data_IF_228135475957
#
_entry.id   IF_228135475957
#
_cell.length_a   1.000
_cell.length_b   1.000
_cell.length_c   1.000
_cell.angle_alpha   90.00
_cell.angle_beta   90.00
_cell.angle_gamma   90.00
#
_symmetry.space_group_name_H-M   'P 1'
#
loop_
_entity.id
_entity.type
_entity.pdbx_description
1 polymer ?
#
# COMPACT_ATOMS: atom_id res chain seq x y z
N UNK A 1 0.50 -28.90 3.41
CA UNK A 1 -0.34 -28.73 5.13
C UNK A 1 -1.49 -27.82 4.97
N UNK A 2 -2.73 -28.26 5.85
CA UNK A 2 -4.15 -28.29 5.13
C UNK A 2 -4.50 -26.88 5.16
N UNK A 3 -5.23 -26.00 4.51
CA UNK A 3 -5.54 -24.99 4.24
C UNK A 3 -7.17 -25.13 5.24
N UNK A 4 -7.24 -23.95 6.34
CA UNK A 4 -8.05 -24.10 7.09
C UNK A 4 -9.23 -22.76 6.67
N UNK A 5 -9.99 -23.36 6.08
CA UNK A 5 -11.48 -22.58 5.73
C UNK A 5 -11.86 -22.02 6.80
N UNK A 6 -12.11 -20.77 7.03
CA UNK A 6 -12.97 -20.15 7.93
C UNK A 6 -13.47 -19.00 7.41
N UNK A 7 -14.43 -18.22 7.87
CA UNK A 7 -15.69 -17.79 7.20
C UNK A 7 -15.75 -16.63 6.65
N UNK A 8 -16.40 -16.71 5.37
CA UNK A 8 -16.33 -15.34 4.61
C UNK A 8 -18.13 -14.40 4.58
N UNK A 9 -18.86 -15.03 6.15
CA UNK A 9 -20.00 -15.08 5.79
C UNK A 9 -20.75 -13.60 6.26
N UNK A 10 -20.27 -12.78 6.94
CA UNK A 10 -20.62 -11.33 7.55
C UNK A 10 -20.20 -10.33 6.53
N UNK A 11 -19.46 -9.83 6.49
CA UNK A 11 -19.00 -8.44 5.48
C UNK A 11 -19.66 -8.83 3.93
N UNK A 12 -19.93 -9.76 4.04
CA UNK A 12 -20.42 -10.41 2.35
C UNK A 12 -21.78 -10.01 2.13
N UNK A 13 -23.10 -10.53 3.15
CA UNK A 13 -24.02 -10.19 3.29
C UNK A 13 -24.68 -9.00 3.40
N UNK A 14 -24.12 -8.18 3.82
CA UNK A 14 -24.59 -6.79 3.77
C UNK A 14 -24.40 -5.74 2.31
N UNK A 15 -22.97 -6.04 1.70
CA UNK A 15 -22.80 -5.15 0.42
C UNK A 15 -24.12 -5.72 -0.85
N UNK A 16 -23.98 -7.01 -1.05
CA UNK A 16 -25.33 -7.00 -2.14
C UNK A 16 -26.24 -7.60 -1.65
N UNK A 17 -27.08 -7.52 -0.59
CA UNK A 17 -28.35 -7.30 0.04
C UNK A 17 -28.61 -5.88 -0.25
N UNK A 18 -27.57 -5.07 -0.31
CA UNK A 18 -27.78 -3.32 -0.81
C UNK A 18 -28.24 -3.15 -2.42
N UNK A 19 -27.75 -4.22 -3.25
CA UNK A 19 -27.71 -3.79 -4.66
C UNK A 19 -28.91 -4.18 -5.22
N UNK A 20 -29.72 -5.40 -4.06
CA UNK A 20 -31.38 -5.87 -4.41
C UNK A 20 -32.12 -5.23 -4.10
N UNK A 21 -32.16 -4.05 -2.94
CA UNK A 21 -33.34 -3.61 -2.29
C UNK A 21 -33.73 -2.70 -3.14
N UNK A 22 -33.59 -2.04 -4.64
CA UNK A 22 -33.56 -0.62 -4.93
C UNK A 22 -34.69 -0.69 -6.35
N UNK A 23 -34.91 -2.28 -6.31
CA UNK A 23 -35.91 -2.16 -7.74
C UNK A 23 -36.79 -2.52 -7.34
N UNK A 24 -37.85 -2.29 -6.22
CA UNK A 24 -39.61 -2.47 -6.17
C UNK A 24 -39.86 -0.70 -5.66
N UNK A 25 -40.21 -0.39 -6.59
CA UNK A 25 -41.59 0.37 -6.64
C UNK A 25 -41.77 1.35 -7.89
N UNK A 26 -42.28 1.16 -9.13
CA UNK A 26 -43.72 2.16 -9.23
C UNK A 26 -44.71 1.25 -10.67
N UNK A 27 -45.51 0.56 -10.60
CA UNK A 27 -46.24 0.65 -11.94
C UNK A 27 -47.12 1.84 -11.76
N UNK A 28 -47.76 2.17 -13.15
CA UNK A 28 -48.61 2.88 -13.07
C UNK A 28 -49.52 2.76 -14.80
N UNK A 29 -50.82 2.66 -14.74
CA UNK A 29 -51.43 1.91 -15.73
C UNK A 29 -52.23 3.54 -16.94
N UNK A 30 -51.79 3.15 -18.61
CA UNK A 30 -52.21 4.53 -18.97
C UNK A 30 -52.58 3.84 -20.89
N UNK A 31 -53.19 3.13 -21.15
CA UNK A 31 -53.70 2.87 -22.40
C UNK A 31 -53.85 4.51 -23.22
N UNK A 32 -53.18 3.96 -24.68
CA UNK A 32 -52.95 5.22 -25.33
C UNK A 32 -52.41 4.87 -26.88
N UNK A 33 -53.17 4.59 -27.71
CA UNK A 33 -53.31 4.02 -29.30
C UNK A 33 -51.72 4.55 -30.07
N UNK A 34 -51.49 3.92 -31.25
CA UNK A 34 -50.16 3.77 -31.64
C UNK A 34 -50.15 4.52 -32.98
N UNK A 35 -49.22 5.77 -32.31
CA UNK A 35 -48.96 6.63 -33.75
C UNK A 35 -47.72 6.29 -34.04
N UNK A 36 -46.85 5.65 -35.01
CA UNK A 36 -45.37 5.64 -35.26
C UNK A 36 -44.39 6.44 -35.05
N UNK A 37 -43.64 6.52 -34.00
CA UNK A 37 -42.85 7.55 -34.03
C UNK A 37 -41.54 6.98 -34.53
N UNK A 38 -41.01 7.62 -35.38
CA UNK A 38 -39.50 6.82 -35.69
C UNK A 38 -38.51 6.34 -34.58
N UNK A 39 -38.12 5.37 -35.04
CA UNK A 39 -37.64 4.73 -33.46
C UNK A 39 -36.60 5.39 -33.10
N UNK A 40 -36.95 5.89 -31.61
CA UNK A 40 -35.89 6.24 -30.78
C UNK A 40 -34.90 5.25 -30.84
N UNK A 41 -33.44 6.00 -31.40
CA UNK A 41 -32.37 5.37 -31.39
C UNK A 41 -31.79 4.73 -29.63
N UNK A 42 -31.73 3.39 -29.83
CA UNK A 42 -31.22 2.73 -28.35
C UNK A 42 -30.56 3.75 -27.25
N UNK A 43 -31.68 3.71 -26.60
CA UNK A 43 -31.27 5.02 -25.18
C UNK A 43 -30.11 3.96 -24.48
N UNK A 44 -28.87 4.03 -24.61
CA UNK A 44 -27.60 2.91 -24.35
C UNK A 44 -26.66 2.67 -25.05
N UNK A 45 -25.56 2.54 -24.85
CA UNK A 45 -24.49 2.09 -25.03
C UNK A 45 -24.59 1.13 -26.31
N UNK A 46 -23.71 1.42 -27.29
CA UNK A 46 -23.71 0.24 -28.71
C UNK A 46 -23.06 -1.03 -28.20
N UNK A 47 -23.18 -1.76 -29.13
CA UNK A 47 -22.31 -3.04 -28.50
C UNK A 47 -20.74 -2.86 -29.27
N UNK A 48 -20.06 -1.78 -30.41
CA UNK A 48 -19.22 -1.77 -30.47
C UNK A 48 -18.42 -0.70 -29.08
N UNK A 49 -19.01 0.01 -28.80
CA UNK A 49 -18.96 0.74 -27.59
C UNK A 49 -18.73 -0.59 -26.27
N UNK A 50 -19.20 -1.47 -25.84
CA UNK A 50 -19.26 -2.64 -24.93
C UNK A 50 -17.64 -3.31 -25.11
N UNK A 51 -17.67 -3.74 -26.49
CA UNK A 51 -16.35 -4.19 -26.93
C UNK A 51 -15.31 -3.76 -26.98
N UNK A 52 -15.45 -2.01 -27.20
CA UNK A 52 -13.79 -1.38 -27.19
C UNK A 52 -14.00 -0.95 -25.18
N UNK A 53 -14.90 -1.17 -24.55
CA UNK A 53 -14.44 -0.82 -22.96
C UNK A 53 -14.06 -1.88 -22.53
N UNK A 54 -14.32 -3.04 -23.23
CA UNK A 54 -14.25 -4.55 -22.80
C UNK A 54 -12.77 -4.64 -22.67
N UNK A 55 -12.05 -4.65 -24.13
CA UNK A 55 -10.88 -4.64 -24.91
C UNK A 55 -9.63 -4.02 -23.53
N UNK A 56 -10.26 -2.50 -23.46
CA UNK A 56 -9.97 -1.43 -22.73
C UNK A 56 -9.38 -2.27 -21.04
N UNK A 57 -10.61 -2.71 -20.49
CA UNK A 57 -10.67 -3.36 -19.48
C UNK A 57 -9.60 -4.90 -19.33
N UNK A 58 -9.68 -5.36 -20.62
CA UNK A 58 -8.49 -7.02 -20.33
C UNK A 58 -7.13 -5.85 -20.64
N UNK A 59 -6.85 -5.00 -21.46
CA UNK A 59 -5.46 -4.40 -21.15
C UNK A 59 -5.30 -3.39 -19.84
N UNK A 60 -6.26 -3.03 -19.08
CA UNK A 60 -6.17 -2.68 -17.85
C UNK A 60 -5.62 -3.83 -16.66
N UNK A 61 -5.80 -4.91 -16.99
CA UNK A 61 -5.31 -6.33 -16.29
C UNK A 61 -4.50 -6.49 -16.57
N UNK A 62 -3.45 -6.75 -17.98
CA UNK A 62 -1.88 -6.78 -18.45
C UNK A 62 -1.16 -5.22 -17.51
N UNK A 63 -1.75 -4.05 -17.18
CA UNK A 63 -1.15 -2.80 -17.04
C UNK A 63 -1.05 -2.97 -15.14
N UNK A 64 -2.30 -4.02 -14.64
CA UNK A 64 -2.28 -4.18 -13.37
C UNK A 64 -0.93 -5.15 -12.60
N UNK A 65 -0.98 -6.43 -13.34
CA UNK A 65 0.39 -7.33 -13.64
C UNK A 65 1.61 -6.78 -13.33
N UNK A 66 1.97 -5.69 -14.84
CA UNK A 66 3.03 -5.27 -15.15
C UNK A 66 3.42 -4.57 -13.35
N UNK A 67 2.31 -3.52 -13.56
CA UNK A 67 2.43 -2.78 -12.11
C UNK A 67 2.77 -3.45 -10.99
N UNK A 68 2.24 -4.98 -10.43
CA UNK A 68 3.05 -5.65 -9.50
C UNK A 68 4.45 -6.02 -9.58
N UNK A 69 4.08 -6.99 -11.09
CA UNK A 69 5.61 -7.96 -11.43
C UNK A 69 6.86 -6.64 -11.55
N UNK A 70 6.42 -5.44 -11.59
CA UNK A 70 7.43 -4.18 -11.47
C UNK A 70 8.24 -4.10 -10.48
N UNK A 71 7.25 -3.53 -9.28
CA UNK A 71 7.43 -3.24 -8.43
C UNK A 71 8.41 -3.99 -7.19
N UNK A 72 8.31 -5.76 -7.65
CA UNK A 72 9.12 -6.61 -7.57
C UNK A 72 10.59 -6.63 -7.47
N UNK A 73 10.70 -6.61 -8.92
CA UNK A 73 12.24 -6.41 -9.71
C UNK A 73 12.69 -4.81 -9.28
N UNK A 74 12.10 -4.15 -9.00
CA UNK A 74 12.14 -2.29 -8.63
C UNK A 74 12.68 -3.02 -7.57
N UNK A 75 12.14 -3.14 -6.40
CA UNK A 75 12.69 -3.10 -4.77
C UNK A 75 13.80 -4.17 -4.89
N UNK A 76 13.95 -5.46 -5.56
CA UNK A 76 15.32 -6.14 -5.52
C UNK A 76 16.10 -5.04 -6.29
N UNK A 77 16.04 -4.26 -6.97
CA UNK A 77 17.56 -3.73 -8.04
C UNK A 77 17.70 -2.09 -6.75
N UNK A 78 16.76 -1.94 -5.94
CA UNK A 78 17.47 -0.70 -4.71
C UNK A 78 17.63 -1.73 -3.71
N UNK A 79 17.23 -2.54 -3.39
CA UNK A 79 18.02 -3.26 -2.29
C UNK A 79 19.20 -4.01 -2.41
N UNK A 80 19.67 -4.65 -3.94
CA UNK A 80 21.10 -4.95 -4.13
C UNK A 80 21.88 -3.84 -4.29
N UNK A 81 21.39 -2.34 -4.58
CA UNK A 81 22.19 -1.07 -5.08
C UNK A 81 22.76 -0.56 -3.53
N UNK A 82 21.72 -0.78 -2.49
CA UNK A 82 22.36 -0.70 -1.08
C UNK A 82 22.96 -1.21 -0.51
N UNK A 83 22.69 -2.87 -0.73
CA UNK A 83 23.39 -3.77 -0.31
C UNK A 83 24.91 -3.48 -0.56
N UNK A 84 25.40 -2.89 -1.60
CA UNK A 84 26.52 -2.81 -2.19
C UNK A 84 27.39 -1.43 -1.47
N UNK A 85 26.63 -0.76 -1.16
CA UNK A 85 26.89 0.69 -0.68
C UNK A 85 26.04 1.50 -0.06
N UNK A 86 25.45 1.62 1.26
CA UNK A 86 24.63 2.27 1.94
C UNK A 86 24.51 3.37 1.91
N UNK A 87 25.46 4.13 1.91
CA UNK A 87 25.69 5.83 1.66
C UNK A 87 25.19 6.68 0.62
N UNK A 88 26.00 5.77 -0.44
CA UNK A 88 25.92 6.06 -1.84
C UNK A 88 25.09 5.89 -2.79
N UNK A 89 23.88 4.77 -2.32
CA UNK A 89 23.13 4.15 -3.21
C UNK A 89 21.87 5.00 -3.89
N UNK A 90 21.55 5.76 -3.39
CA UNK A 90 20.43 6.68 -4.02
C UNK A 90 20.68 7.41 -4.73
N UNK A 91 21.92 8.46 -5.19
CA UNK A 91 22.47 8.72 -6.03
C UNK A 91 22.99 8.03 -7.14
N UNK A 92 22.99 6.47 -7.50
CA UNK A 92 23.28 5.83 -8.15
C UNK A 92 22.50 6.01 -9.31
N UNK A 93 22.94 6.09 -10.59
CA UNK A 93 22.03 6.02 -11.51
C UNK A 93 21.07 4.88 -11.82
N UNK A 94 21.54 4.10 -11.51
CA UNK A 94 20.75 3.01 -11.70
C UNK A 94 19.60 2.63 -10.89
N UNK A 95 19.19 3.51 -9.71
CA UNK A 95 18.19 3.48 -8.43
C UNK A 95 17.52 4.62 -9.05
N UNK A 96 18.38 5.75 -9.43
CA UNK A 96 17.24 7.07 -9.62
C UNK A 96 16.36 6.76 -11.12
N UNK A 97 17.23 5.97 -12.26
CA UNK A 97 16.49 5.24 -12.91
C UNK A 97 15.08 4.10 -13.03
N UNK A 98 15.38 2.99 -12.14
CA UNK A 98 14.40 2.72 -11.16
C UNK A 98 13.44 3.17 -10.71
N UNK A 99 13.47 4.01 -9.90
CA UNK A 99 12.54 4.73 -9.34
C UNK A 99 11.54 5.62 -10.01
N UNK A 100 11.88 6.38 -11.32
CA UNK A 100 11.35 6.81 -12.32
C UNK A 100 10.87 5.60 -12.81
N UNK A 101 11.33 4.82 -13.22
CA UNK A 101 9.97 3.55 -13.90
C UNK A 101 9.37 3.19 -13.31
N UNK A 102 9.28 2.96 -11.90
CA UNK A 102 8.42 2.55 -10.77
C UNK A 102 6.93 3.69 -10.80
N UNK A 103 7.79 5.13 -10.90
CA UNK A 103 6.67 6.36 -11.46
C UNK A 103 6.28 6.16 -12.61
N UNK A 104 6.67 5.94 -13.60
CA UNK A 104 6.02 5.73 -14.84
C UNK A 104 4.90 4.39 -15.12
N UNK A 105 5.35 3.46 -14.69
CA UNK A 105 3.71 1.85 -14.41
C UNK A 105 3.11 2.35 -13.75
N UNK A 106 3.18 3.23 -12.48
CA UNK A 106 2.13 4.14 -12.12
C UNK A 106 1.10 4.98 -12.53
N UNK A 107 1.76 5.72 -13.36
CA UNK A 107 1.13 6.58 -14.22
C UNK A 107 0.36 6.16 -14.96
N UNK A 108 1.05 5.13 -15.70
CA UNK A 108 0.55 4.37 -17.07
C UNK A 108 -0.83 3.68 -16.38
N UNK A 109 -0.83 2.99 -15.34
CA UNK A 109 -2.00 2.04 -14.38
C UNK A 109 -3.07 3.39 -14.12
N UNK A 110 -2.74 4.29 -13.19
CA UNK A 110 -3.99 5.58 -13.56
C UNK A 110 -4.29 5.77 -14.37
N UNK A 111 -3.63 6.54 -15.91
CA UNK A 111 -4.58 6.59 -16.97
C UNK A 111 -5.18 5.70 -17.44
N UNK A 112 -5.12 4.62 -17.65
CA UNK A 112 -5.90 3.30 -18.27
C UNK A 112 -6.85 3.21 -17.10
N UNK A 113 -7.14 3.75 -15.63
CA UNK A 113 -8.32 3.46 -15.46
C UNK A 113 -9.06 4.89 -15.32
N UNK A 114 -8.31 5.95 -15.23
CA UNK A 114 -8.42 7.13 -15.51
C UNK A 114 -9.96 7.32 -17.42
N UNK A 115 -8.79 6.10 -18.69
CA UNK A 115 -9.10 6.41 -19.79
C UNK A 115 -10.83 5.35 -19.29
N UNK A 116 -10.88 4.29 -19.35
CA UNK A 116 -11.65 2.90 -18.63
C UNK A 116 -13.20 3.98 -17.91
N UNK A 117 -12.91 4.94 -17.00
CA UNK A 117 -14.32 5.25 -16.27
C UNK A 117 -14.57 6.33 -17.67
N UNK A 118 -13.86 7.09 -18.53
CA UNK A 118 -14.64 7.77 -19.68
C UNK A 118 -15.27 7.14 -20.70
N UNK A 119 -15.26 5.68 -20.90
CA UNK A 119 -16.03 5.13 -21.78
C UNK A 119 -17.30 4.72 -22.02
N UNK A 120 -17.60 5.64 -23.34
CA UNK A 120 -19.44 5.50 -23.43
C UNK A 120 -20.02 4.47 -22.70
N UNK A 121 -19.56 3.20 -22.93
CA UNK A 121 -20.10 1.87 -22.13
C UNK A 121 -20.47 2.49 -20.99
N UNK A 122 -18.96 2.61 -20.07
CA UNK A 122 -18.95 2.44 -18.75
C UNK A 122 -19.95 4.23 -18.03
N UNK A 123 -19.97 4.81 -18.74
CA UNK A 123 -20.58 5.80 -18.71
C UNK A 123 -22.20 5.84 -18.89
N UNK A 124 -22.74 5.24 -20.06
CA UNK A 124 -23.89 5.28 -20.31
C UNK A 124 -24.67 3.72 -19.81
N UNK A 125 -24.20 2.82 -18.84
CA UNK A 125 -25.08 1.77 -18.66
C UNK A 125 -24.71 2.02 -16.70
N UNK A 126 -25.63 2.10 -16.26
CA UNK A 126 -25.37 2.38 -14.63
C UNK A 126 -25.11 1.21 -13.82
N UNK A 127 -25.00 0.30 -13.86
CA UNK A 127 -24.77 -1.08 -13.85
C UNK A 127 -23.18 -1.30 -13.65
N UNK A 128 -22.89 -1.52 -15.15
CA UNK A 128 -21.18 -1.19 -15.67
C UNK A 128 -20.61 -0.30 -14.70
N UNK A 129 -21.19 1.05 -14.75
CA UNK A 129 -20.48 2.47 -14.42
C UNK A 129 -20.20 2.22 -12.94
N UNK A 130 -21.53 1.68 -12.15
CA UNK A 130 -21.37 1.29 -10.97
C UNK A 130 -20.33 0.38 -10.50
N UNK A 131 -20.34 -0.90 -10.88
CA UNK A 131 -19.28 -2.19 -10.81
C UNK A 131 -17.87 -1.56 -10.61
N UNK A 132 -17.66 -0.82 -11.86
CA UNK A 132 -16.69 -0.30 -12.20
C UNK A 132 -15.93 0.60 -11.18
N UNK A 133 -16.95 1.83 -10.45
CA UNK A 133 -16.85 3.01 -9.53
C UNK A 133 -16.20 1.90 -8.69
N UNK A 134 -16.63 0.63 -7.96
CA UNK A 134 -16.75 0.03 -6.95
C UNK A 134 -15.40 -0.85 -6.88
N UNK A 135 -14.92 -1.29 -7.95
CA UNK A 135 -13.35 -1.73 -8.73
C UNK A 135 -12.72 -0.75 -8.31
N UNK A 136 -12.60 0.44 -8.83
CA UNK A 136 -11.43 2.00 -8.48
C UNK A 136 -11.59 2.12 -7.12
N UNK A 137 -12.74 2.20 -6.59
CA UNK A 137 -12.76 2.28 -5.36
C UNK A 137 -11.80 1.60 -4.37
N UNK A 138 -12.06 0.48 -4.17
CA UNK A 138 -11.26 -0.74 -3.95
C UNK A 138 -9.73 -0.89 -4.31
N UNK A 139 -9.90 -0.31 -5.24
CA UNK A 139 -8.45 -0.81 -6.20
C UNK A 139 -7.28 0.78 -5.59
N UNK A 140 -8.24 1.41 -5.73
CA UNK A 140 -7.26 2.86 -4.70
C UNK A 140 -6.52 2.83 -3.41
N UNK A 141 -7.20 1.58 -2.35
CA UNK A 141 -6.64 1.59 -1.09
C UNK A 141 -4.95 0.91 -1.49
N UNK A 142 -5.00 -0.02 -2.64
CA UNK A 142 -4.34 -1.08 -2.65
C UNK A 142 -3.06 -0.10 -3.96
N UNK A 143 -3.36 0.01 -4.49
CA UNK A 143 -2.59 1.73 -5.51
C UNK A 143 -2.02 2.58 -4.72
N UNK A 144 -2.50 3.04 -3.50
CA UNK A 144 -2.00 4.03 -2.57
C UNK A 144 -0.85 3.04 -1.41
N UNK A 145 -1.15 1.88 -1.25
CA UNK A 145 -0.35 1.28 -0.12
C UNK A 145 0.66 0.72 -1.00
N UNK A 146 0.59 0.14 -1.79
CA UNK A 146 1.48 0.06 -2.65
C UNK A 146 2.86 1.21 -3.60
N UNK A 147 2.48 2.06 -3.89
CA UNK A 147 2.98 3.20 -4.58
C UNK A 147 3.72 4.03 -3.34
N UNK A 148 2.90 4.20 -1.88
CA UNK A 148 3.67 4.52 -1.15
C UNK A 148 4.78 4.16 -0.74
N UNK A 149 4.94 2.32 -0.62
CA UNK A 149 6.04 1.59 -0.33
C UNK A 149 7.09 1.88 -1.45
N UNK A 150 6.42 1.70 -2.56
CA UNK A 150 7.56 1.63 -3.80
C UNK A 150 8.35 3.39 -3.99
N UNK A 151 7.78 4.23 -3.67
CA UNK A 151 8.31 5.26 -3.45
C UNK A 151 9.28 6.05 -2.11
N UNK A 152 9.03 5.45 -0.94
CA UNK A 152 9.11 5.07 -0.09
C UNK A 152 10.83 4.72 0.09
N UNK A 153 10.57 3.32 -0.79
CA UNK A 153 11.64 2.41 -0.43
C UNK A 153 13.18 2.58 -0.41
N UNK A 154 13.96 3.77 -1.04
CA UNK A 154 15.22 4.14 -0.66
C UNK A 154 15.13 4.75 0.01
N UNK A 155 14.57 5.64 0.76
CA UNK A 155 14.44 6.22 1.95
C UNK A 155 14.61 5.23 2.98
N UNK A 156 13.27 4.32 3.33
CA UNK A 156 13.18 3.42 4.03
C UNK A 156 14.11 2.14 4.35
N UNK A 157 15.02 2.08 3.48
CA UNK A 157 16.37 1.22 3.33
C UNK A 157 17.26 2.21 4.28
N UNK A 158 17.49 3.02 3.60
CA UNK A 158 18.35 3.71 4.27
C UNK A 158 18.05 4.58 6.21
N UNK A 159 17.06 4.98 6.37
CA UNK A 159 16.31 5.07 7.45
C UNK A 159 16.67 3.48 8.24
N UNK A 160 16.09 2.32 8.09
CA UNK A 160 16.00 1.58 8.60
C UNK A 160 17.48 1.09 8.97
N UNK A 161 18.58 1.18 8.36
CA UNK A 161 19.86 1.02 8.40
C UNK A 161 20.42 1.70 9.61
N UNK A 162 19.91 3.07 9.44
CA UNK A 162 20.74 4.18 10.40
C UNK A 162 20.01 4.05 11.53
N UNK A 163 18.47 3.36 11.75
CA UNK A 163 18.05 3.50 13.10
C UNK A 163 18.67 1.96 13.72
N UNK A 164 18.76 0.92 13.11
CA UNK A 164 19.59 -0.25 13.86
C UNK A 164 20.30 -0.12 13.67
N UNK A 165 21.61 0.85 13.37
CA UNK A 165 22.79 1.17 14.17
C UNK A 165 22.91 1.26 15.59
N UNK A 166 21.70 1.64 15.91
CA UNK A 166 21.53 2.60 17.13
C UNK A 166 21.96 1.68 18.72
N UNK A 167 21.71 0.30 18.44
CA UNK A 167 22.07 -0.72 18.99
C UNK A 167 23.35 -0.97 19.31
N UNK A 168 23.78 -0.76 18.02
CA UNK A 168 24.96 -1.16 18.36
C UNK A 168 26.14 -0.02 18.69
N UNK A 169 25.59 1.21 19.55
CA UNK A 169 26.07 2.29 20.30
C UNK A 169 26.21 1.84 21.79
N UNK A 170 27.98 1.55 21.95
CA UNK A 170 27.70 0.73 23.43
C UNK A 170 28.45 2.03 24.26
N UNK A 171 28.75 1.85 25.55
CA UNK A 171 29.44 2.41 26.67
C UNK A 171 30.92 1.99 26.15
N UNK A 172 31.65 3.27 26.79
CA UNK A 172 32.98 3.21 26.67
C UNK A 172 33.61 1.91 27.62
N UNK A 173 34.14 1.48 27.59
CA UNK A 173 35.02 0.11 28.01
C UNK A 173 35.59 0.38 28.79
N UNK A 174 35.27 -0.48 30.45
CA UNK A 174 36.55 -0.33 31.43
C UNK A 174 36.41 0.32 32.14
N UNK A 175 35.06 1.49 32.64
CA UNK A 175 34.69 2.04 33.41
C UNK A 175 33.11 2.44 33.81
N UNK A 176 33.32 2.98 35.08
CA UNK A 176 31.40 2.66 35.10
C UNK A 176 30.64 3.58 34.90
N UNK A 177 29.13 2.77 34.72
CA UNK A 177 28.11 3.67 34.03
C UNK A 177 28.11 5.05 34.49
N UNK A 178 28.41 5.45 35.58
CA UNK A 178 28.25 6.69 36.15
C UNK A 178 29.06 7.38 35.77
N UNK A 179 30.08 6.70 35.15
CA UNK A 179 31.37 8.01 35.00
C UNK A 179 31.44 8.07 33.67
N UNK A 180 30.64 7.09 32.81
CA UNK A 180 30.27 7.16 31.31
C UNK A 180 29.08 7.54 30.53
N UNK A 181 28.17 7.58 31.73
CA UNK A 181 26.82 7.42 31.11
C UNK A 181 26.72 8.80 30.05
N UNK A 182 27.21 9.66 30.50
CA UNK A 182 26.84 11.14 29.74
C UNK A 182 27.51 11.12 28.33
N UNK A 183 28.81 10.63 28.50
CA UNK A 183 29.05 10.53 27.08
C UNK A 183 28.82 9.45 26.20
N UNK A 184 28.28 8.05 26.85
CA UNK A 184 27.32 7.21 25.69
C UNK A 184 25.87 8.27 25.65
N UNK A 185 25.39 8.89 26.44
CA UNK A 185 24.51 9.40 25.76
C UNK A 185 24.25 10.20 24.50
N UNK A 186 25.45 11.11 24.76
CA UNK A 186 26.14 12.38 23.92
C UNK A 186 25.99 11.48 22.46
N UNK A 187 27.22 10.47 22.52
CA UNK A 187 27.37 9.23 21.39
C UNK A 187 26.07 8.70 20.89
N UNK A 188 25.21 8.23 21.56
CA UNK A 188 23.71 7.68 21.21
C UNK A 188 22.73 8.96 20.36
N UNK A 189 22.78 10.17 21.23
CA UNK A 189 21.85 11.02 20.32
C UNK A 189 22.81 11.84 19.06
N UNK A 190 23.70 11.78 18.89
CA UNK A 190 24.48 12.05 17.91
C UNK A 190 24.10 10.87 16.90
N UNK A 191 24.39 9.79 17.06
CA UNK A 191 24.18 8.41 16.14
C UNK A 191 22.66 8.66 15.67
N UNK A 192 21.84 8.73 16.50
CA UNK A 192 20.41 8.57 16.39
C UNK A 192 19.85 10.21 15.48
N UNK A 193 20.91 11.02 15.20
CA UNK A 193 20.51 12.24 14.41
C UNK A 193 20.23 11.98 13.09
N UNK A 194 20.73 11.21 12.41
CA UNK A 194 20.31 10.41 11.34
C UNK A 194 19.49 9.95 10.83
N UNK A 195 18.75 8.92 11.83
CA UNK A 195 18.01 7.70 12.17
C UNK A 195 16.56 8.67 12.23
N UNK A 196 16.31 9.73 12.97
CA UNK A 196 15.49 10.41 13.07
C UNK A 196 15.16 11.38 11.82
N UNK A 197 16.32 11.78 11.67
CA UNK A 197 15.82 12.93 10.47
C UNK A 197 15.95 12.02 8.80
N UNK A 198 16.45 10.64 8.68
CA UNK A 198 15.76 10.21 7.40
C UNK A 198 14.46 9.33 7.52
N UNK A 199 14.11 8.91 8.93
CA UNK A 199 12.33 8.43 8.83
C UNK A 199 11.68 9.57 8.78
N UNK A 200 11.61 10.99 9.03
CA UNK A 200 10.50 11.97 9.36
C UNK A 200 10.55 12.02 7.53
N UNK A 201 11.32 11.90 7.00
CA UNK A 201 10.57 12.10 5.33
C UNK A 201 9.87 11.02 4.80
N UNK A 202 9.38 9.75 5.65
CA UNK A 202 8.65 8.59 5.66
C UNK A 202 6.90 9.11 6.14
N UNK A 203 7.15 9.94 6.61
CA UNK A 203 5.52 10.60 7.47
C UNK A 203 4.64 11.27 6.71
N UNK A 204 5.41 11.31 5.05
CA UNK A 204 4.16 11.60 3.88
C UNK A 204 3.77 10.69 2.96
N UNK A 205 4.81 9.42 3.72
CA UNK A 205 3.92 8.50 2.71
C UNK A 205 2.76 7.62 2.38
N UNK A 206 1.99 7.46 1.33
CA UNK A 206 0.66 7.00 0.98
C UNK A 206 0.44 5.49 1.85
N UNK A 207 1.18 4.92 1.63
CA UNK A 207 2.07 3.86 2.69
C UNK A 207 1.57 4.08 4.34
N UNK A 208 0.45 3.66 4.56
CA UNK A 208 -0.25 3.73 6.10
C UNK A 208 0.78 3.07 6.92
N UNK A 209 1.96 2.27 6.99
CA UNK A 209 2.32 1.58 8.18
C UNK A 209 4.14 1.66 8.18
N UNK A 210 4.26 2.14 6.87
CA UNK A 210 5.41 3.30 6.50
C UNK A 210 5.83 4.52 7.17
N UNK A 211 4.65 5.31 7.22
CA UNK A 211 4.16 6.87 7.01
C UNK A 211 4.39 6.71 9.09
N UNK A 212 3.88 5.33 9.91
CA UNK A 212 4.11 5.15 11.16
C UNK A 212 5.41 5.57 11.48
N UNK A 213 6.52 4.58 10.95
CA UNK A 213 7.71 4.17 11.16
C UNK A 213 8.06 5.68 11.85
N UNK A 214 8.10 6.66 12.18
CA UNK A 214 9.09 8.29 12.31
C UNK A 214 8.42 8.54 13.53
N UNK A 215 7.08 8.08 13.66
CA UNK A 215 6.84 7.85 15.30
C UNK A 215 7.16 6.80 16.64
N UNK A 216 7.53 5.74 15.39
CA UNK A 216 8.03 4.27 16.41
C UNK A 216 9.49 4.69 16.69
N UNK A 217 10.14 5.10 15.28
CA UNK A 217 11.35 5.62 15.87
C UNK A 217 11.72 6.17 17.01
N UNK A 218 11.32 7.47 16.95
CA UNK A 218 11.62 8.84 18.12
C UNK A 218 11.02 7.87 19.19
N UNK A 219 9.93 7.19 19.60
CA UNK A 219 9.95 6.40 20.69
C UNK A 219 10.83 5.44 20.88
N UNK A 220 11.50 5.13 20.54
CA UNK A 220 12.29 3.45 20.14
C UNK A 220 13.58 4.72 21.12
N UNK A 221 13.99 5.73 19.82
CA UNK A 221 15.45 6.56 20.35
C UNK A 221 15.25 7.06 22.12
N UNK A 222 13.55 7.71 22.31
CA UNK A 222 13.57 7.91 24.09
C UNK A 222 13.44 7.08 24.65
N UNK A 223 13.03 5.66 24.26
CA UNK A 223 13.18 4.82 25.33
C UNK A 223 14.80 4.14 25.59
N UNK A 224 15.40 4.36 24.74
CA UNK A 224 16.65 3.81 24.84
C UNK A 224 17.44 5.41 25.36
N UNK A 225 17.40 6.43 25.29
CA UNK A 225 17.98 7.48 25.85
C UNK A 225 17.55 7.27 27.35
N UNK A 226 16.76 7.36 27.82
CA UNK A 226 15.87 7.12 28.84
C UNK A 226 16.76 6.17 29.94
N UNK A 227 16.93 4.90 29.02
CA UNK A 227 17.35 3.71 29.61
C UNK A 227 18.93 3.59 30.24
N UNK A 228 19.68 4.83 29.13
CA UNK A 228 21.23 5.20 29.49
C UNK A 228 21.13 6.02 30.35
N UNK A 229 20.36 6.83 30.44
CA UNK A 229 20.08 8.20 31.98
C UNK A 229 20.08 7.10 33.58
N UNK A 230 19.41 6.31 33.16
CA UNK A 230 19.54 5.28 34.43
C UNK A 230 20.33 4.68 34.50
N UNK A 231 21.00 4.44 33.84
CA UNK A 231 22.80 3.62 34.36
C UNK A 231 23.26 4.76 34.47
N UNK A 232 23.50 5.88 33.88
CA UNK A 232 24.22 7.21 34.43
C UNK A 232 23.74 7.56 35.86
N UNK A 233 22.42 7.79 36.03
CA UNK A 233 22.47 8.41 37.68
C UNK A 233 22.76 7.49 38.53
N UNK A 234 23.34 6.27 38.42
CA UNK A 234 23.81 5.33 39.37
C UNK A 234 22.77 4.47 40.30
N UNK A 235 21.88 3.92 39.41
CA UNK A 235 20.83 3.22 39.57
C UNK A 235 21.19 2.00 40.59
N UNK A 236 20.64 1.48 41.68
CA UNK A 236 21.20 0.35 42.55
C UNK A 236 20.95 -0.53 41.77
N UNK A 237 19.72 -0.78 41.08
CA UNK A 237 20.14 -1.92 40.24
C UNK A 237 20.28 -1.78 38.66
N UNK A 238 21.57 -1.99 38.83
CA UNK A 238 22.16 -2.13 37.86
C UNK A 238 22.13 -3.25 36.52
N UNK A 239 21.31 -4.45 37.40
CA UNK A 239 20.98 -5.71 36.14
C UNK A 239 19.77 -5.52 35.97
N UNK A 240 18.95 -4.82 37.02
CA UNK A 240 17.22 -4.36 36.34
C UNK A 240 17.34 -2.93 35.07
N UNK A 241 18.43 -2.28 35.32
CA UNK A 241 18.50 -1.50 34.03
C UNK A 241 19.34 -2.04 32.50
N UNK A 242 20.20 -2.55 32.76
CA UNK A 242 20.91 -3.42 31.99
C UNK A 242 19.36 -4.42 31.24
N UNK A 243 18.63 -4.76 31.94
CA UNK A 243 17.78 -5.73 31.37
C UNK A 243 16.37 -4.88 30.92
N UNK A 244 16.34 -3.83 31.05
CA UNK A 244 15.52 -2.44 30.67
C UNK A 244 15.81 -2.10 29.66
N UNK A 245 17.40 -1.98 29.25
CA UNK A 245 18.03 -1.66 27.73
C UNK A 245 17.73 -2.66 26.98
N UNK A 246 18.44 -3.64 27.30
CA UNK A 246 18.45 -5.23 26.75
C UNK A 246 16.64 -5.38 25.92
N UNK A 247 15.59 -4.84 26.82
CA UNK A 247 13.96 -5.00 26.36
C UNK A 247 14.06 -4.04 25.27
N UNK A 248 14.74 -2.88 25.53
CA UNK A 248 14.28 -1.53 24.33
C UNK A 248 14.89 -2.25 23.23
N UNK A 249 16.06 -2.80 23.51
CA UNK A 249 16.94 -3.64 21.66
C UNK A 249 16.18 -4.63 21.38
N UNK A 250 15.67 -5.46 21.81
CA UNK A 250 14.62 -6.34 21.60
C UNK A 250 13.50 -5.93 20.83
N UNK A 251 12.79 -4.83 21.29
CA UNK A 251 11.67 -4.30 20.98
C UNK A 251 12.02 -3.39 19.86
N UNK A 252 13.27 -2.86 19.58
CA UNK A 252 13.70 -1.83 18.30
C UNK A 252 13.78 -2.93 17.12
N UNK A 253 14.31 -4.13 17.33
CA UNK A 253 14.70 -4.97 16.20
C UNK A 253 13.36 -5.84 16.24
N UNK A 254 12.46 -6.51 16.92
CA UNK A 254 11.30 -6.68 16.43
C UNK A 254 10.24 -5.75 15.81
N UNK A 255 9.94 -4.75 15.74
CA UNK A 255 9.38 -3.46 15.54
C UNK A 255 9.73 -2.89 14.54
N UNK A 256 10.85 -3.34 14.24
CA UNK A 256 11.65 -3.26 12.82
C UNK A 256 11.38 -4.07 11.81
N UNK A 257 11.79 -5.47 12.59
CA UNK A 257 11.30 -6.39 11.66
C UNK A 257 9.50 -6.53 11.35
N UNK A 258 8.79 -6.33 12.38
CA UNK A 258 7.41 -6.62 12.23
C UNK A 258 7.10 -5.25 10.69
N UNK A 259 7.65 -3.93 10.88
CA UNK A 259 7.16 -2.97 10.11
C UNK A 259 8.24 -3.08 8.51
N UNK A 260 8.84 -4.31 8.29
CA UNK A 260 9.55 -4.47 7.18
C UNK A 260 8.87 -5.46 6.60
N UNK A 261 7.56 -5.95 7.07
CA UNK A 261 7.06 -7.54 6.34
C UNK A 261 5.80 -6.99 5.38
N UNK A 262 5.58 -5.83 4.46
CA UNK A 262 5.26 -4.83 3.73
C UNK A 262 4.26 -5.82 2.90
N UNK A 263 4.35 -6.96 2.79
CA UNK A 263 4.27 -7.81 1.39
C UNK A 263 3.38 -8.74 1.30
N UNK A 264 3.55 -9.55 2.81
CA UNK A 264 2.29 -10.34 3.03
C UNK A 264 1.23 -9.26 3.61
N UNK A 265 1.06 -7.55 3.97
CA UNK A 265 0.02 -7.18 3.46
C UNK A 265 -0.46 -6.99 1.88
N UNK A 266 0.38 -6.53 1.02
CA UNK A 266 0.13 -6.12 -0.34
C UNK A 266 -0.74 -7.70 -0.65
N UNK A 267 -0.29 -9.04 -0.64
CA UNK A 267 -1.36 -9.79 -0.93
C UNK A 267 -2.31 -10.32 -0.72
N UNK A 268 -3.01 -9.59 0.69
CA UNK A 268 -4.18 -9.22 1.03
C UNK A 268 -5.03 -8.40 0.88
N UNK A 269 -4.47 -7.35 0.04
CA UNK A 269 -5.43 -6.30 -0.34
C UNK A 269 -5.79 -6.23 -1.64
N UNK A 270 -5.84 -7.07 -2.97
CA UNK A 270 -5.52 -7.25 -3.66
C UNK A 270 -7.52 -7.63 -4.00
N UNK A 271 -8.07 -6.89 -4.94
CA UNK A 271 -9.49 -7.27 -5.09
C UNK A 271 -9.99 -8.19 -6.07
N UNK A 272 -9.35 -9.52 -6.22
CA UNK A 272 -9.61 -10.12 -7.37
C UNK A 272 -10.89 -10.05 -7.21
N UNK A 273 -11.75 -10.34 -6.50
CA UNK A 273 -13.16 -10.15 -6.51
C UNK A 273 -14.11 -9.42 -7.12
N UNK A 274 -13.83 -7.98 -6.92
CA UNK A 274 -14.00 -6.55 -7.56
C UNK A 274 -13.83 -6.46 -9.06
N UNK A 275 -12.36 -7.04 -9.29
CA UNK A 275 -11.89 -7.22 -11.16
C UNK A 275 -13.05 -8.28 -11.56
N UNK A 276 -13.55 -9.18 -11.13
CA UNK A 276 -14.11 -10.32 -11.41
C UNK A 276 -15.40 -9.93 -11.49
N UNK A 277 -16.14 -9.41 -10.51
CA UNK A 277 -17.76 -8.50 -11.09
C UNK A 277 -18.00 -7.85 -12.01
N UNK A 278 -16.41 -6.83 -12.58
CA UNK A 278 -16.72 -5.71 -13.54
C UNK A 278 -16.72 -7.09 -15.11
N UNK A 279 -15.83 -7.73 -14.83
CA UNK A 279 -15.79 -8.81 -16.31
C UNK A 279 -17.20 -9.63 -16.69
N UNK A 280 -18.09 -9.92 -15.27
CA UNK A 280 -19.01 -10.44 -15.52
C UNK A 280 -20.38 -9.54 -16.30
N UNK A 281 -19.96 -8.63 -15.47
CA UNK A 281 -21.20 -7.56 -16.48
C UNK A 281 -20.80 -7.20 -17.94
N UNK A 282 -19.56 -6.97 -17.88
CA UNK A 282 -19.08 -6.85 -19.57
C UNK A 282 -20.00 -8.11 -20.20
N UNK A 283 -19.39 -9.33 -19.88
CA UNK A 283 -20.14 -11.08 -20.38
C UNK A 283 -21.00 -10.83 -20.60
N UNK A 284 -22.06 -10.41 -19.70
CA UNK A 284 -23.28 -10.34 -19.77
C UNK A 284 -23.99 -9.43 -21.11
N UNK A 285 -23.60 -7.95 -21.27
CA UNK A 285 -23.43 -6.92 -22.48
C UNK A 285 -22.98 -7.83 -23.70
N UNK A 286 -21.49 -8.18 -23.67
CA UNK A 286 -21.43 -8.41 -25.15
C UNK A 286 -22.07 -10.00 -25.42
N UNK A 287 -22.56 -10.86 -25.04
CA UNK A 287 -22.62 -12.57 -24.79
C UNK A 287 -24.25 -12.16 -25.12
N UNK A 288 -25.14 -10.98 -24.56
CA UNK A 288 -26.25 -10.99 -24.53
C UNK A 288 -27.21 -10.79 -25.62
N UNK A 289 -26.10 -9.95 -26.44
CA UNK A 289 -27.02 -9.52 -28.13
C UNK A 289 -27.05 -10.86 -29.04
N UNK A 290 -27.14 -12.51 -28.59
CA UNK A 290 -27.12 -13.04 -29.94
C UNK A 290 -28.14 -14.05 -29.35
N UNK A 291 -29.30 -13.55 -28.46
CA UNK A 291 -30.33 -14.77 -28.61
C UNK A 291 -31.81 -13.36 -28.35
N UNK A 292 -32.07 -13.49 -29.36
CA UNK A 292 -33.85 -12.42 -29.63
C UNK A 292 -34.14 -12.97 -31.57
#
# INVERSE_FOLDING_TARGET
MPATRRPLSRALGVLVALVLLLTACTGDDGDGDPGERPDAAPSGPTTAQYDEAQTLFHDLAGVLDETNTRAVAYQARVRTAWENDPDGFRKRPKVVRAVKQQAAVAARRDAALAALAEQPAVVGDEELGTAYRAFVEGYAAVSAYQDGFNGSYPVFLAAGDACQSLVGVQPPAGASYSETGAAWLEAHEEAAAPCLRLSAKLKSSTNTDVARLPRLYRRLVADRNAAIERLRDGDTDLAGAMKALGRVDRAFTRDYARATRFDARIATLVPDDLYQAVDVVFGERVGGSGSS
#
